data_IF_636975483838
#
_entry.id   IF_636975483838
#
_cell.length_a   1.000
_cell.length_b   1.000
_cell.length_c   1.000
_cell.angle_alpha   90.00
_cell.angle_beta   90.00
_cell.angle_gamma   90.00
#
_symmetry.space_group_name_H-M   'P 1'
#
loop_
_entity.id
_entity.type
_entity.pdbx_description
1 polymer ?
#
# COMPACT_ATOMS: atom_id res chain seq x y z
N UNK A 1 -19.23 -6.56 -4.85
CA UNK A 1 -20.01 -5.28 -4.99
C UNK A 1 -19.86 -3.72 -5.39
N UNK A 2 -19.28 -3.33 -4.62
CA UNK A 2 -18.69 -1.83 -4.88
C UNK A 2 -17.72 -1.88 -6.86
N UNK A 3 -16.96 -2.56 -6.97
CA UNK A 3 -16.78 -2.96 -8.58
C UNK A 3 -17.61 -3.37 -9.35
N UNK A 4 -18.68 -4.12 -8.74
CA UNK A 4 -19.75 -4.52 -10.04
C UNK A 4 -20.55 -3.62 -10.29
N UNK A 5 -21.29 -2.46 -8.92
CA UNK A 5 -21.67 -1.45 -9.36
C UNK A 5 -21.43 -0.32 -10.08
N UNK A 6 -19.75 0.14 -9.91
CA UNK A 6 -19.17 1.52 -9.95
C UNK A 6 -18.03 0.83 -11.71
N UNK A 7 -17.83 -0.37 -11.75
CA UNK A 7 -17.11 -0.90 -12.97
C UNK A 7 -15.92 -0.65 -12.87
N UNK A 8 -15.35 -0.26 -11.48
CA UNK A 8 -14.02 0.24 -11.22
C UNK A 8 -13.51 -1.42 -10.79
N UNK A 9 -12.30 -1.35 -11.82
CA UNK A 9 -11.36 -2.89 -11.39
C UNK A 9 -10.31 -2.39 -11.08
N UNK A 10 -9.91 -1.33 -10.55
CA UNK A 10 -8.47 -0.76 -10.39
C UNK A 10 -7.47 -2.11 -9.32
N UNK A 11 -6.72 -2.69 -9.77
CA UNK A 11 -5.89 -3.72 -9.15
C UNK A 11 -5.70 -3.66 -7.95
N UNK A 12 -5.38 -2.64 -7.24
CA UNK A 12 -5.03 -1.66 -6.14
C UNK A 12 -6.25 -2.23 -4.91
N UNK A 13 -7.36 -2.23 -5.55
CA UNK A 13 -8.99 -2.93 -4.72
C UNK A 13 -9.19 -4.10 -4.88
N UNK A 14 -8.73 -5.22 -5.57
CA UNK A 14 -9.17 -6.20 -6.15
C UNK A 14 -7.83 -7.43 -6.13
N UNK A 15 -6.90 -6.80 -6.24
CA UNK A 15 -5.52 -7.74 -6.35
C UNK A 15 -4.81 -7.90 -5.41
N UNK A 16 -4.51 -8.92 -4.32
CA UNK A 16 -3.77 -8.99 -3.19
C UNK A 16 -2.44 -9.00 -3.67
N UNK A 17 -2.30 -9.33 -5.05
CA UNK A 17 -0.63 -9.66 -5.88
C UNK A 17 -0.35 -8.31 -6.17
N UNK A 18 -1.20 -7.32 -6.80
CA UNK A 18 -0.80 -5.77 -7.33
C UNK A 18 -0.34 -5.50 -5.97
N UNK A 19 -1.36 -5.06 -4.93
CA UNK A 19 -1.65 -4.12 -3.82
C UNK A 19 -0.11 -4.86 -3.44
N UNK A 20 0.33 -5.71 -2.95
CA UNK A 20 1.79 -6.22 -2.07
C UNK A 20 2.74 -5.46 -2.91
N UNK A 21 2.92 -4.95 -4.08
CA UNK A 21 3.73 -4.28 -4.58
C UNK A 21 4.12 -3.19 -4.55
N UNK A 22 2.48 -2.25 -3.63
CA UNK A 22 2.69 -1.33 -3.67
C UNK A 22 2.73 -0.61 -1.69
N UNK A 23 2.67 0.22 -1.89
CA UNK A 23 3.16 0.84 -0.25
C UNK A 23 2.13 0.47 0.64
N UNK A 24 1.04 0.13 0.41
CA UNK A 24 0.22 -0.25 1.27
C UNK A 24 0.36 -1.58 1.80
N UNK A 25 1.05 -2.73 0.59
CA UNK A 25 1.33 -3.73 1.27
C UNK A 25 -0.06 -5.35 0.65
N UNK A 26 -0.93 -4.51 0.66
CA UNK A 26 -2.42 -4.80 1.46
C UNK A 26 -3.60 -4.48 0.45
N UNK A 27 -4.57 -4.83 -0.38
CA UNK A 27 -5.95 -3.98 -1.06
C UNK A 27 -6.15 -3.19 -0.26
N UNK A 28 -6.51 -1.75 -1.33
CA UNK A 28 -7.61 -0.76 -0.36
C UNK A 28 -8.97 -0.59 -0.76
N UNK A 29 -9.25 -0.24 0.47
CA UNK A 29 -10.92 0.07 -0.16
C UNK A 29 -11.18 0.86 -0.75
N UNK A 30 -11.87 0.84 -1.55
CA UNK A 30 -12.31 2.18 -2.49
C UNK A 30 -12.79 3.34 -1.77
N UNK A 31 -12.47 4.73 -2.05
CA UNK A 31 -12.57 5.76 -1.62
C UNK A 31 -13.79 6.04 -1.50
N UNK A 32 -14.78 6.42 -2.60
CA UNK A 32 -16.05 6.78 -3.05
C UNK A 32 -16.95 5.67 -2.18
N UNK A 33 -16.39 4.22 -1.78
CA UNK A 33 -17.15 3.27 -0.99
C UNK A 33 -17.41 3.86 0.43
N UNK A 34 -16.66 4.58 0.78
CA UNK A 34 -16.32 5.11 1.82
C UNK A 34 -17.42 6.99 2.03
N UNK A 35 -17.19 7.28 1.39
CA UNK A 35 -17.97 8.54 0.91
C UNK A 35 -19.13 8.51 0.58
N UNK A 36 -19.62 7.38 -0.07
CA UNK A 36 -21.45 6.14 0.14
C UNK A 36 -21.59 6.44 1.46
N UNK A 37 -20.69 6.06 2.65
CA UNK A 37 -21.13 5.33 3.98
C UNK A 37 -21.64 6.99 4.88
N UNK A 38 -20.19 7.82 4.21
CA UNK A 38 -20.79 8.90 4.57
C UNK A 38 -22.01 9.77 4.45
N UNK A 39 -22.34 9.75 2.93
CA UNK A 39 -23.92 9.99 2.43
C UNK A 39 -25.11 9.55 3.17
N UNK A 40 -24.84 8.17 3.87
CA UNK A 40 -26.27 7.65 4.58
C UNK A 40 -26.14 7.95 5.90
N UNK A 41 -25.03 9.17 6.30
CA UNK A 41 -25.49 9.67 7.53
C UNK A 41 -25.85 10.99 7.23
N UNK A 42 -26.20 11.67 5.81
CA UNK A 42 -26.79 13.04 5.72
C UNK A 42 -27.78 13.00 4.98
N UNK A 43 -28.74 13.69 6.28
CA UNK A 43 -30.31 13.62 5.88
C UNK A 43 -30.87 15.12 5.32
N UNK A 44 -31.34 15.68 4.26
CA UNK A 44 -31.24 16.68 3.64
C UNK A 44 -33.25 16.94 4.11
N UNK A 45 -33.79 17.77 5.20
CA UNK A 45 -34.91 18.19 4.92
C UNK A 45 -35.81 17.79 3.42
N UNK A 46 -37.02 17.90 3.84
CA UNK A 46 -37.66 17.75 2.66
C UNK A 46 -38.18 19.08 1.88
N UNK A 47 -38.09 18.66 0.65
CA UNK A 47 -38.02 20.08 0.05
C UNK A 47 -36.77 20.79 -0.46
N UNK A 48 -35.51 20.20 -0.27
CA UNK A 48 -34.22 20.37 0.08
C UNK A 48 -33.77 19.50 -1.34
N UNK A 49 -32.99 20.09 -2.02
CA UNK A 49 -32.23 19.41 -3.01
C UNK A 49 -30.42 19.83 -3.51
N UNK A 50 -29.84 18.80 -3.25
CA UNK A 50 -28.69 19.07 -3.32
C UNK A 50 -27.99 19.82 -4.68
N UNK A 51 -26.86 20.84 -4.36
CA UNK A 51 -26.09 21.75 -5.39
C UNK A 51 -24.84 21.38 -5.57
N UNK A 52 -24.50 20.50 -5.04
CA UNK A 52 -23.00 20.31 -5.12
C UNK A 52 -22.83 19.34 -4.13
N UNK A 53 -21.91 18.40 -4.83
CA UNK A 53 -20.40 17.34 -4.26
C UNK A 53 -19.27 17.95 -3.66
N UNK A 54 -18.73 17.43 -2.60
CA UNK A 54 -17.70 17.54 -2.33
C UNK A 54 -17.02 16.15 -1.62
N UNK A 55 -16.26 15.42 -2.73
CA UNK A 55 -15.60 14.21 -1.16
C UNK A 55 -13.75 14.13 -1.40
N UNK A 56 -13.40 13.82 -0.16
CA UNK A 56 -11.93 14.27 -0.06
C UNK A 56 -11.72 12.43 0.32
N UNK A 57 -10.81 12.27 -0.34
CA UNK A 57 -10.34 10.82 -0.05
C UNK A 57 -8.59 10.99 0.52
N UNK A 58 -8.60 11.12 2.17
CA UNK A 58 -7.44 11.98 2.59
C UNK A 58 -6.41 11.20 3.34
N UNK A 59 -7.42 9.43 3.56
CA UNK A 59 -5.94 8.37 3.75
C UNK A 59 -6.92 7.08 2.95
N UNK A 60 -5.80 6.12 2.81
CA UNK A 60 -6.56 5.01 2.83
C UNK A 60 -7.10 4.22 3.57
N UNK A 61 -8.25 3.63 3.33
CA UNK A 61 -9.26 2.58 4.00
C UNK A 61 -8.55 1.02 3.89
N UNK A 62 -8.78 0.61 4.72
CA UNK A 62 -8.09 -0.89 4.57
C UNK A 62 -9.73 -2.35 5.41
N UNK A 63 -9.83 -2.95 4.71
CA UNK A 63 -11.00 -4.47 5.18
C UNK A 63 -10.06 -4.44 6.70
N UNK A 64 -11.72 -4.97 7.28
CA UNK A 64 -11.33 -5.46 8.88
C UNK A 64 -11.08 -4.14 9.59
N UNK A 65 -10.90 -2.84 9.39
CA UNK A 65 -10.76 -1.61 10.51
C UNK A 65 -12.60 -1.18 10.57
N UNK A 66 -12.69 -0.61 11.48
CA UNK A 66 -13.58 -0.26 12.02
C UNK A 66 -13.93 1.23 11.70
N UNK A 67 -14.47 2.03 11.08
CA UNK A 67 -14.61 3.59 11.27
C UNK A 67 -15.64 3.92 11.64
N UNK A 68 -15.75 5.37 12.02
CA UNK A 68 -16.73 6.03 12.50
C UNK A 68 -16.95 6.97 12.01
N UNK A 69 -18.36 7.48 11.81
CA UNK A 69 -19.19 8.89 11.58
C UNK A 69 -19.17 9.34 11.71
N UNK A 70 -18.70 10.57 11.55
CA UNK A 70 -19.44 12.23 12.31
C UNK A 70 -19.73 13.44 11.49
N UNK A 71 -20.88 14.05 11.74
CA UNK A 71 -22.04 14.52 11.23
C UNK A 71 -22.21 16.07 11.43
N UNK A 72 -21.72 16.95 10.58
CA UNK A 72 -22.23 18.40 11.42
C UNK A 72 -23.13 18.98 10.13
N UNK A 73 -23.66 20.29 10.46
CA UNK A 73 -24.70 20.94 9.58
C UNK A 73 -24.21 22.73 9.69
N UNK A 74 -23.97 23.17 8.53
CA UNK A 74 -24.46 24.96 8.90
C UNK A 74 -25.89 24.96 7.44
N UNK A 75 -26.42 26.34 7.89
CA UNK A 75 -27.30 26.73 6.69
C UNK A 75 -26.82 26.92 5.38
N UNK A 76 -27.37 25.22 5.04
CA UNK A 76 -27.23 25.03 3.56
C UNK A 76 -26.01 23.94 3.13
N UNK A 77 -25.52 23.29 4.18
CA UNK A 77 -24.37 22.82 4.07
C UNK A 77 -24.02 22.17 5.35
N UNK A 78 -24.03 20.33 4.82
CA UNK A 78 -23.97 19.13 5.17
C UNK A 78 -22.86 18.80 5.62
N UNK A 79 -22.28 18.31 6.03
CA UNK A 79 -20.78 17.55 6.38
C UNK A 79 -20.42 16.57 6.91
N UNK A 80 -20.21 15.18 6.28
CA UNK A 80 -20.37 13.94 6.88
C UNK A 80 -18.51 14.00 7.11
N UNK A 81 -18.15 13.07 8.17
CA UNK A 81 -16.57 12.41 8.23
C UNK A 81 -16.62 11.33 8.34
N UNK A 82 -15.49 10.47 7.68
CA UNK A 82 -15.05 9.03 8.38
C UNK A 82 -13.99 9.12 9.11
N UNK A 83 -14.17 8.65 10.43
CA UNK A 83 -12.52 8.41 10.73
C UNK A 83 -11.91 7.03 11.52
N UNK A 84 -10.95 6.75 10.97
CA UNK A 84 -9.76 5.65 11.85
C UNK A 84 -9.58 6.60 13.35
N UNK A 85 -9.87 5.78 14.48
CA UNK A 85 -9.09 6.41 15.65
C UNK A 85 -9.92 8.06 15.61
N UNK A 86 -8.43 8.99 15.75
CA UNK A 86 -8.88 10.53 15.38
C UNK A 86 -8.60 10.76 14.43
N UNK A 87 -7.85 9.67 13.20
CA UNK A 87 -7.90 11.02 11.95
C UNK A 87 -8.70 10.52 10.91
N UNK A 88 -9.49 11.80 10.48
CA UNK A 88 -10.59 11.53 9.15
C UNK A 88 -9.07 10.70 8.19
N UNK A 89 -10.42 9.80 7.11
CA UNK A 89 -9.98 9.29 5.94
C UNK A 89 -10.79 9.73 4.82
N UNK A 90 -11.99 10.22 5.20
CA UNK A 90 -13.12 10.36 4.36
C UNK A 90 -13.66 11.69 4.87
N UNK A 91 -14.08 12.86 3.64
CA UNK A 91 -14.59 13.79 4.04
C UNK A 91 -15.66 13.98 3.32
N UNK A 92 -16.95 14.07 2.73
CA UNK A 92 -18.23 14.73 2.05
C UNK A 92 -18.77 15.81 2.61
N UNK A 93 -19.01 17.04 1.72
CA UNK A 93 -19.62 17.95 2.14
C UNK A 93 -20.75 17.94 0.72
N UNK A 94 -22.33 18.14 1.34
CA UNK A 94 -23.20 18.55 0.46
C UNK A 94 -23.41 20.01 0.55
N UNK A 95 -23.46 21.00 -0.33
CA UNK A 95 -24.89 22.51 -0.53
C UNK A 95 -26.05 21.74 -0.91
N UNK A 96 -27.00 22.34 -0.45
CA UNK A 96 -28.06 22.08 -0.76
C UNK A 96 -29.24 23.58 -0.77
N UNK A 97 -29.78 23.58 -1.30
CA UNK A 97 -30.56 25.06 -0.80
C UNK A 97 -32.29 24.53 -1.45
N UNK A 98 -33.31 25.22 -1.26
CA UNK A 98 -35.11 24.55 -1.09
C UNK A 98 -35.57 24.92 -2.30
N UNK A 99 -35.63 23.53 -2.78
CA UNK A 99 -36.09 23.26 -4.13
C UNK A 99 -37.28 23.93 -4.54
N UNK A 100 -37.52 25.31 -5.17
CA UNK A 100 -38.63 25.87 -5.38
C UNK A 100 -39.86 24.78 -6.87
N UNK A 101 -39.46 23.36 -7.03
CA UNK A 101 -40.33 22.62 -8.70
C UNK A 101 -40.50 21.18 -7.53
N UNK A 102 -41.29 20.68 -7.92
CA UNK A 102 -41.34 19.38 -7.77
C UNK A 102 -40.27 18.22 -8.45
N UNK A 103 -40.04 17.48 -7.27
CA UNK A 103 -38.50 16.77 -7.89
C UNK A 103 -38.54 16.60 -9.49
N UNK A 104 -37.42 16.05 -9.95
CA UNK A 104 -37.89 15.93 -11.33
C UNK A 104 -37.80 14.36 -11.79
N UNK A 105 -38.78 14.02 -12.25
CA UNK A 105 -39.02 12.75 -12.20
C UNK A 105 -37.67 11.87 -12.17
N UNK A 106 -37.86 10.54 -11.42
CA UNK A 106 -36.51 9.55 -11.44
C UNK A 106 -36.68 9.13 -13.13
N UNK A 107 -35.28 9.45 -13.64
CA UNK A 107 -35.29 8.89 -14.93
C UNK A 107 -35.18 7.29 -14.58
N UNK A 108 -35.53 6.75 -16.00
CA UNK A 108 -35.39 4.78 -16.51
C UNK A 108 -34.00 4.79 -15.71
N UNK A 109 -33.85 3.93 -14.34
CA UNK A 109 -32.82 3.25 -13.98
C UNK A 109 -32.47 1.64 -14.74
N UNK A 110 -32.76 1.84 -16.10
CA UNK A 110 -32.50 0.70 -16.89
C UNK A 110 -31.12 -0.18 -16.68
N UNK A 111 -30.66 -1.55 -16.78
CA UNK A 111 -29.70 -2.18 -16.58
C UNK A 111 -28.74 -1.24 -18.03
N UNK A 112 -27.44 -0.96 -17.83
CA UNK A 112 -26.63 -0.44 -18.59
C UNK A 112 -25.76 -1.44 -18.81
N UNK A 113 -25.46 -2.40 -19.79
CA UNK A 113 -24.48 -3.37 -20.20
C UNK A 113 -23.27 -2.63 -20.80
N UNK A 114 -22.20 -1.96 -20.11
CA UNK A 114 -20.87 -1.71 -20.67
C UNK A 114 -20.28 -2.69 -20.70
N UNK A 115 -19.07 -3.02 -21.96
CA UNK A 115 -18.24 -4.01 -22.11
C UNK A 115 -17.15 -3.04 -21.07
N UNK A 116 -16.63 -3.99 -19.86
CA UNK A 116 -15.24 -3.14 -19.11
C UNK A 116 -14.33 -3.58 -19.71
N UNK A 117 -13.25 -2.84 -19.90
CA UNK A 117 -12.02 -3.35 -20.35
C UNK A 117 -10.97 -3.27 -18.82
N UNK A 118 -9.17 -3.90 -18.52
CA UNK A 118 -8.74 -3.67 -17.99
C UNK A 118 -8.72 -2.10 -17.59
N UNK A 119 -8.10 -1.61 -16.36
CA UNK A 119 -7.68 -0.56 -16.47
C UNK A 119 -6.52 0.31 -16.74
N UNK A 120 -6.63 1.45 -17.29
CA UNK A 120 -5.52 2.01 -18.41
C UNK A 120 -4.37 2.06 -17.74
N UNK A 121 -3.29 1.79 -18.46
CA UNK A 121 -2.05 1.38 -17.89
C UNK A 121 -1.60 3.06 -19.06
N UNK A 122 -1.12 4.14 -18.04
CA UNK A 122 -0.79 5.34 -18.95
C UNK A 122 0.79 5.47 -18.23
N UNK A 123 1.64 5.98 -19.23
CA UNK A 123 2.95 6.46 -18.56
C UNK A 123 2.50 7.95 -17.86
N UNK A 124 3.29 7.99 -16.86
CA UNK A 124 2.99 9.61 -16.02
C UNK A 124 3.24 10.37 -16.86
N UNK A 125 4.33 10.56 -18.23
CA UNK A 125 4.28 11.48 -18.18
C UNK A 125 4.04 11.81 -20.05
N UNK A 126 2.53 10.91 -19.95
CA UNK A 126 1.60 11.21 -21.13
C UNK A 126 0.26 11.66 -20.36
N UNK A 127 0.53 12.14 -19.49
CA UNK A 127 -0.61 12.92 -18.49
C UNK A 127 0.13 14.50 -18.52
N UNK A 128 -0.32 15.44 -19.84
CA UNK A 128 0.00 16.26 -19.93
C UNK A 128 -1.21 17.34 -19.45
N UNK A 129 -1.68 18.74 -19.55
CA UNK A 129 -2.12 19.35 -19.82
C UNK A 129 -3.34 19.62 -20.98
N UNK A 130 -4.28 19.26 -21.57
CA UNK A 130 -4.93 19.46 -22.33
C UNK A 130 -5.20 18.15 -22.81
N UNK A 131 -4.86 17.06 -22.13
CA UNK A 131 -4.77 15.31 -22.51
C UNK A 131 -6.46 15.33 -22.38
N UNK A 132 -7.49 15.11 -23.35
CA UNK A 132 -8.68 14.71 -22.80
C UNK A 132 -9.24 13.25 -23.00
N UNK A 133 -10.66 13.11 -22.70
CA UNK A 133 -11.17 11.53 -22.63
C UNK A 133 -12.52 12.00 -22.64
N UNK A 134 -13.31 11.07 -23.90
CA UNK A 134 -14.68 11.08 -23.53
C UNK A 134 -15.42 10.13 -23.63
N UNK A 135 -16.56 9.59 -23.01
CA UNK A 135 -17.21 8.27 -23.17
C UNK A 135 -18.64 8.31 -22.49
N UNK A 136 -19.32 7.14 -22.60
CA UNK A 136 -20.37 7.29 -21.70
C UNK A 136 -20.18 6.07 -20.88
N UNK A 137 -21.00 6.51 -19.50
CA UNK A 137 -20.81 5.32 -18.27
C UNK A 137 -22.18 5.26 -17.54
N UNK A 138 -22.04 4.18 -17.11
CA UNK A 138 -23.54 3.61 -16.52
C UNK A 138 -22.88 2.74 -15.60
N UNK A 139 -23.76 2.50 -15.04
CA UNK A 139 -23.79 2.16 -13.44
C UNK A 139 -24.73 0.39 -13.56
N UNK A 140 -24.13 0.07 -12.74
CA UNK A 140 -24.90 -1.81 -12.73
C UNK A 140 -26.10 -1.17 -11.39
N UNK A 141 -27.41 -0.71 -12.02
CA UNK A 141 -28.30 0.12 -11.08
C UNK A 141 -28.99 -1.21 -9.88
N UNK A 142 -28.86 -1.86 -10.19
CA UNK A 142 -29.77 -3.07 -8.85
C UNK A 142 -28.15 -3.16 -7.99
N UNK A 143 -26.79 -3.70 -8.68
CA UNK A 143 -25.52 -3.19 -7.45
C UNK A 143 -25.98 -2.24 -6.61
N UNK A 144 -26.08 -1.18 -7.58
CA UNK A 144 -26.17 0.18 -6.76
C UNK A 144 -26.85 0.61 -5.94
N UNK A 145 -27.95 -0.08 -6.02
CA UNK A 145 -29.66 0.28 -5.35
C UNK A 145 -29.39 -0.43 -4.00
N UNK A 146 -28.42 -1.51 -4.43
CA UNK A 146 -28.61 -2.98 -2.76
C UNK A 146 -27.47 -1.89 -2.01
N UNK A 147 -26.26 -1.60 -2.43
CA UNK A 147 -25.36 -0.50 -1.88
C UNK A 147 -25.73 0.30 -1.02
N UNK A 148 -26.67 1.48 -2.35
CA UNK A 148 -26.91 2.48 -1.64
C UNK A 148 -27.81 2.01 0.10
N UNK A 149 -28.76 1.38 -0.68
CA UNK A 149 -30.07 0.82 0.61
C UNK A 149 -29.19 0.28 2.01
N UNK A 150 -27.66 0.09 1.77
CA UNK A 150 -27.05 -0.78 2.57
C UNK A 150 -26.82 0.58 3.83
N UNK A 151 -26.38 1.68 3.51
CA UNK A 151 -26.05 2.54 4.28
C UNK A 151 -27.74 3.89 4.92
N UNK A 152 -28.70 3.16 3.92
CA UNK A 152 -29.78 4.55 4.35
C UNK A 152 -29.97 5.18 3.08
N UNK A 153 -29.06 5.00 2.25
CA UNK A 153 -29.09 6.50 0.93
C UNK A 153 -30.40 6.02 0.24
N UNK A 154 -31.30 7.06 0.47
CA UNK A 154 -32.29 7.09 -1.14
C UNK A 154 -32.03 7.62 -2.13
N UNK A 155 -31.58 8.78 -1.76
CA UNK A 155 -31.20 9.28 -3.82
C UNK A 155 -29.98 8.49 -4.28
N UNK A 156 -29.97 7.91 -4.89
CA UNK A 156 -28.86 7.09 -6.41
C UNK A 156 -28.37 8.40 -6.66
N UNK A 157 -28.65 9.18 -7.35
CA UNK A 157 -27.57 10.03 -7.84
C UNK A 157 -26.37 10.10 -7.29
N UNK A 158 -26.36 11.03 -6.56
CA UNK A 158 -24.70 10.91 -5.54
C UNK A 158 -24.24 9.76 -5.44
N UNK A 159 -24.50 8.47 -5.02
CA UNK A 159 -23.81 7.18 -5.02
C UNK A 159 -23.06 7.25 -6.64
N UNK A 160 -24.32 7.30 -7.92
CA UNK A 160 -23.92 6.75 -9.12
C UNK A 160 -22.54 8.20 -9.92
N UNK A 161 -22.63 9.32 -9.15
CA UNK A 161 -21.71 10.40 -9.25
C UNK A 161 -20.23 9.97 -8.53
N UNK A 162 -20.51 9.17 -7.66
CA UNK A 162 -18.92 8.63 -7.18
C UNK A 162 -19.00 7.48 -7.81
N UNK A 163 -19.30 6.24 -7.86
CA UNK A 163 -19.19 5.45 -8.54
C UNK A 163 -18.53 5.72 -10.09
N UNK A 164 -18.87 6.80 -10.93
CA UNK A 164 -18.44 6.99 -12.04
C UNK A 164 -17.16 7.83 -11.67
N UNK A 165 -16.66 8.97 -10.41
CA UNK A 165 -15.93 8.91 -10.72
C UNK A 165 -14.55 8.45 -9.92
N UNK A 166 -14.97 7.27 -9.60
CA UNK A 166 -13.99 5.76 -9.26
C UNK A 166 -13.65 5.33 -10.18
N UNK A 167 -14.78 5.30 -11.46
CA UNK A 167 -14.36 4.84 -12.57
C UNK A 167 -13.37 5.63 -13.53
N UNK A 168 -14.17 6.48 -13.69
CA UNK A 168 -12.72 7.60 -14.31
C UNK A 168 -11.88 7.84 -13.86
N UNK A 169 -11.45 7.72 -12.34
CA UNK A 169 -10.14 7.88 -11.88
C UNK A 169 -8.96 6.65 -11.89
N UNK A 170 -10.00 5.70 -11.35
CA UNK A 170 -9.46 4.22 -11.00
C UNK A 170 -9.32 3.43 -12.27
N UNK A 171 -9.34 3.50 -13.93
CA UNK A 171 -10.08 2.78 -15.04
C UNK A 171 -9.57 3.72 -16.24
N UNK A 172 -9.33 4.95 -16.21
CA UNK A 172 -9.02 5.90 -17.63
C UNK A 172 -8.30 6.78 -17.40
N UNK A 173 -8.20 7.59 -16.33
CA UNK A 173 -7.72 8.57 -16.48
C UNK A 173 -7.53 9.40 -14.66
N UNK A 174 -6.32 9.03 -14.18
CA UNK A 174 -4.88 8.27 -14.78
C UNK A 174 -4.91 6.47 -15.10
N UNK A 175 -5.73 6.32 -14.48
CA UNK A 175 -5.91 4.60 -14.73
C UNK A 175 -5.34 3.95 -13.90
N UNK A 176 -4.62 2.66 -13.92
CA UNK A 176 -3.91 1.48 -13.05
C UNK A 176 -3.47 2.20 -11.74
N UNK A 177 -2.61 2.99 -12.06
CA UNK A 177 -1.22 3.59 -11.41
C UNK A 177 -1.97 5.13 -10.50
N UNK A 178 -3.47 5.29 -10.60
CA UNK A 178 -3.85 6.18 -10.20
C UNK A 178 -4.49 6.39 -8.31
N UNK A 179 -4.05 7.50 -7.67
CA UNK A 179 -5.21 7.59 -6.49
C UNK A 179 -5.78 8.65 -6.18
N UNK A 180 -7.25 8.35 -5.86
CA UNK A 180 -8.17 9.69 -6.10
C UNK A 180 -7.80 10.18 -4.34
N UNK A 181 -7.44 11.76 -4.69
CA UNK A 181 -7.72 12.49 -3.53
C UNK A 181 -9.22 13.07 -3.07
N UNK A 182 -9.62 14.03 -4.87
CA UNK A 182 -10.41 14.76 -4.50
C UNK A 182 -11.78 14.69 -5.73
N UNK A 183 -12.69 15.06 -5.24
CA UNK A 183 -14.12 15.66 -6.42
C UNK A 183 -14.87 16.46 -6.14
N UNK A 184 -14.86 17.18 -6.70
CA UNK A 184 -15.98 18.88 -6.28
C UNK A 184 -16.81 18.41 -7.92
N UNK A 185 -18.29 18.68 -7.16
CA UNK A 185 -19.08 18.68 -8.63
C UNK A 185 -20.13 19.73 -8.07
N UNK A 186 -20.86 20.73 -9.42
CA UNK A 186 -21.42 21.64 -9.13
C UNK A 186 -22.81 20.72 -10.20
N UNK A 187 -24.07 21.09 -9.38
CA UNK A 187 -25.35 20.50 -10.56
C UNK A 187 -25.75 21.42 -11.16
N UNK A 188 -26.38 21.37 -12.27
CA UNK A 188 -26.40 22.22 -13.02
C UNK A 188 -27.87 21.39 -13.57
N UNK A 189 -29.25 22.62 -13.81
CA UNK A 189 -30.52 22.33 -14.13
C UNK A 189 -31.62 21.46 -13.88
N UNK A 190 -32.13 20.98 -14.45
CA UNK A 190 -33.33 20.54 -14.06
C UNK A 190 -33.61 18.89 -14.77
N UNK A 191 -32.19 18.61 -15.55
CA UNK A 191 -31.83 17.27 -16.44
C UNK A 191 -32.65 15.88 -15.58
N UNK A 192 -32.94 14.77 -16.35
CA UNK A 192 -33.38 14.00 -15.68
C UNK A 192 -32.08 13.19 -15.34
N UNK A 193 -32.42 12.04 -14.26
CA UNK A 193 -31.15 11.58 -13.49
C UNK A 193 -31.36 10.32 -14.13
N UNK A 194 -30.29 10.00 -14.74
CA UNK A 194 -30.46 8.45 -15.42
C UNK A 194 -28.94 7.95 -15.35
N UNK A 195 -29.44 6.57 -15.14
CA UNK A 195 -28.15 5.43 -15.07
C UNK A 195 -27.53 5.26 -15.85
N UNK A 196 -27.39 6.07 -17.09
CA UNK A 196 -26.16 6.54 -17.86
C UNK A 196 -25.87 8.18 -18.40
N UNK A 197 -24.49 8.25 -18.26
CA UNK A 197 -24.85 9.58 -18.99
C UNK A 197 -23.38 9.63 -19.64
N UNK A 198 -23.20 10.64 -20.42
CA UNK A 198 -21.87 11.15 -20.97
C UNK A 198 -20.75 12.02 -20.21
N UNK A 199 -19.64 11.68 -20.63
CA UNK A 199 -18.72 12.46 -19.58
C UNK A 199 -17.70 13.32 -20.57
N UNK A 200 -17.19 14.04 -20.42
CA UNK A 200 -15.98 14.64 -20.60
C UNK A 200 -15.04 15.14 -19.63
N UNK A 201 -13.52 14.75 -19.94
CA UNK A 201 -12.58 15.00 -19.19
C UNK A 201 -11.22 15.60 -19.94
N UNK A 202 -10.89 16.77 -19.45
CA UNK A 202 -9.96 17.19 -19.42
C UNK A 202 -8.68 17.31 -18.51
N UNK A 203 -6.98 17.25 -18.78
CA UNK A 203 -6.36 17.40 -17.80
C UNK A 203 -6.41 19.18 -18.18
N UNK A 204 -6.46 19.73 -16.63
CA UNK A 204 -6.08 21.09 -16.64
C UNK A 204 -4.60 21.62 -16.18
N UNK A 205 -4.07 20.40 -14.93
CA UNK A 205 -2.61 20.68 -14.86
C UNK A 205 -1.99 18.94 -14.12
N UNK A 206 -0.92 19.47 -14.49
CA UNK A 206 -0.10 17.98 -14.08
C UNK A 206 1.32 18.43 -13.28
N UNK A 207 1.37 18.03 -12.29
CA UNK A 207 2.68 18.34 -11.34
C UNK A 207 3.34 17.11 -11.38
N UNK A 208 4.44 16.56 -12.44
CA UNK A 208 5.59 15.71 -12.29
C UNK A 208 6.06 15.36 -11.40
N UNK A 209 6.42 16.33 -10.54
CA UNK A 209 6.92 16.55 -9.20
C UNK A 209 6.26 15.45 -8.15
N UNK A 210 5.05 15.66 -7.68
CA UNK A 210 4.19 14.87 -6.75
C UNK A 210 3.58 13.96 -7.77
N UNK A 211 3.18 14.14 -9.04
CA UNK A 211 2.12 13.36 -9.76
C UNK A 211 1.11 13.84 -9.69
N UNK A 212 0.75 14.83 -9.23
CA UNK A 212 -0.55 15.19 -8.79
C UNK A 212 -1.32 15.68 -9.83
N UNK A 213 -2.27 15.28 -10.46
CA UNK A 213 -3.35 15.71 -11.84
C UNK A 213 -4.69 16.15 -11.32
N UNK A 214 -4.94 17.30 -12.18
CA UNK A 214 -5.94 18.11 -11.97
C UNK A 214 -6.74 18.13 -13.30
N UNK A 215 -8.27 17.43 -12.92
CA UNK A 215 -8.87 17.24 -14.28
C UNK A 215 -10.05 17.90 -13.86
N UNK A 216 -10.72 18.83 -14.84
CA UNK A 216 -11.82 19.16 -15.34
C UNK A 216 -12.85 18.39 -15.85
N UNK A 217 -14.20 18.01 -15.22
CA UNK A 217 -15.19 17.15 -15.42
C UNK A 217 -16.30 17.65 -16.49
N UNK A 218 -16.66 17.46 -16.87
CA UNK A 218 -18.46 17.43 -17.33
C UNK A 218 -19.43 16.39 -17.72
N UNK A 219 -20.57 16.56 -16.76
CA UNK A 219 -21.23 14.91 -17.26
C UNK A 219 -22.69 15.87 -17.73
N UNK A 220 -23.06 14.94 -18.57
CA UNK A 220 -24.21 14.98 -19.53
C UNK A 220 -25.27 13.87 -19.65
N UNK A 221 -26.48 14.07 -19.77
CA UNK A 221 -27.70 13.15 -20.52
C UNK A 221 -28.33 13.99 -21.36
N UNK A 222 -28.12 13.15 -22.47
CA UNK A 222 -28.54 13.62 -23.82
C UNK A 222 -27.93 15.14 -24.48
N UNK A 223 -28.37 16.29 -24.31
CA UNK A 223 -27.61 17.46 -24.79
C UNK A 223 -27.96 18.63 -23.30
N UNK A 224 -28.37 18.18 -22.30
CA UNK A 224 -28.40 18.81 -21.29
C UNK A 224 -27.14 18.63 -20.19
N UNK A 225 -26.46 19.29 -19.99
CA UNK A 225 -25.22 18.92 -18.50
C UNK A 225 -26.19 18.86 -16.86
N UNK A 226 -25.33 17.81 -16.71
CA UNK A 226 -26.23 17.36 -15.36
C UNK A 226 -25.54 17.93 -14.15
N UNK A 227 -23.87 18.06 -14.35
CA UNK A 227 -23.00 18.48 -13.40
C UNK A 227 -21.62 18.92 -14.15
N UNK A 228 -20.99 19.52 -13.34
CA UNK A 228 -19.69 19.89 -13.56
C UNK A 228 -18.84 20.18 -12.78
N UNK A 229 -17.46 20.21 -12.74
CA UNK A 229 -16.48 19.80 -11.97
C UNK A 229 -15.00 19.84 -12.17
N UNK A 230 -14.28 19.01 -10.99
CA UNK A 230 -13.45 19.07 -10.91
C UNK A 230 -12.28 17.64 -9.99
N UNK A 231 -11.50 17.16 -10.43
CA UNK A 231 -11.43 16.03 -9.89
C UNK A 231 -9.93 15.82 -9.51
N UNK A 232 -9.28 15.59 -8.49
CA UNK A 232 -7.99 15.63 -8.23
C UNK A 232 -7.14 14.03 -7.88
N UNK A 233 -6.18 13.72 -8.65
CA UNK A 233 -5.85 12.25 -8.47
C UNK A 233 -4.25 12.09 -8.65
N UNK A 234 -3.87 11.69 -7.81
CA UNK A 234 -1.86 11.06 -7.51
C UNK A 234 -1.57 9.92 -9.09
N UNK A 235 -0.64 9.97 -9.35
CA UNK A 235 -0.20 8.89 -9.98
C UNK A 235 0.97 8.09 -9.04
N UNK A 236 0.80 6.86 -8.79
CA UNK A 236 1.94 6.11 -8.23
C UNK A 236 3.12 6.08 -8.80
N UNK A 237 4.42 6.71 -8.11
CA UNK A 237 5.62 6.42 -8.89
C UNK A 237 5.44 4.67 -9.08
N UNK A 238 6.36 4.37 -10.05
CA UNK A 238 6.74 2.85 -10.69
C UNK A 238 7.57 2.26 -9.70
N UNK A 239 6.83 1.01 -9.09
CA UNK A 239 7.59 -0.34 -8.10
C UNK A 239 9.17 0.22 -8.60
N UNK A 240 10.13 0.94 -7.29
CA UNK A 240 10.99 0.43 -7.49
C UNK A 240 12.08 -0.89 -8.05
N UNK A 241 12.55 -0.70 -9.33
CA UNK A 241 13.56 -1.85 -9.24
C UNK A 241 14.57 -2.26 -8.54
N UNK A 242 15.36 -3.32 -7.81
CA UNK A 242 16.24 -3.33 -7.50
C UNK A 242 18.05 -3.21 -8.64
N UNK A 243 18.43 -1.96 -8.51
CA UNK A 243 19.43 -1.45 -8.79
C UNK A 243 20.48 -2.84 -8.87
N UNK A 244 21.13 -2.47 -10.12
CA UNK A 244 22.14 -3.59 -10.10
C UNK A 244 23.22 -3.33 -8.85
N UNK A 245 24.01 -4.05 -8.26
CA UNK A 245 25.07 -4.13 -7.37
C UNK A 245 26.06 -3.40 -8.42
N UNK A 246 26.82 -2.66 -8.44
CA UNK A 246 28.25 -2.06 -8.88
C UNK A 246 29.15 -2.44 -8.35
N UNK A 247 30.05 -3.68 -9.39
CA UNK A 247 30.71 -4.70 -8.42
C UNK A 247 32.12 -4.07 -8.36
N UNK A 248 32.14 -2.31 -8.40
CA UNK A 248 33.13 -1.91 -7.57
C UNK A 248 33.02 -2.28 -6.10
N UNK A 249 34.52 -2.64 -5.78
CA UNK A 249 34.53 -3.38 -4.37
C UNK A 249 34.23 -4.53 -3.91
N UNK A 250 33.56 -5.23 -4.93
CA UNK A 250 32.81 -6.39 -4.96
C UNK A 250 34.15 -7.36 -4.71
N UNK A 251 34.28 -8.39 -4.57
CA UNK A 251 35.19 -9.45 -4.22
C UNK A 251 35.21 -10.98 -4.58
N UNK A 252 34.87 -11.16 -5.64
CA UNK A 252 34.07 -12.90 -6.25
C UNK A 252 34.73 -13.87 -5.38
N UNK A 253 33.99 -14.60 -5.15
CA UNK A 253 34.38 -15.48 -4.19
C UNK A 253 34.74 -15.19 -3.09
N UNK A 254 34.22 -14.64 -2.79
CA UNK A 254 34.99 -14.49 -1.58
C UNK A 254 33.85 -15.32 -0.34
N UNK A 255 32.79 -15.06 -0.64
CA UNK A 255 31.75 -16.45 0.16
C UNK A 255 31.65 -17.76 -0.17
N UNK A 256 32.48 -17.86 -1.36
CA UNK A 256 32.29 -19.34 -1.78
C UNK A 256 32.23 -20.61 -1.03
N UNK A 257 31.69 -21.25 -0.89
CA UNK A 257 31.18 -22.70 0.30
C UNK A 257 30.60 -22.05 1.40
N UNK A 258 30.15 -20.94 1.36
CA UNK A 258 28.67 -20.17 2.54
C UNK A 258 27.37 -20.69 1.82
N UNK A 259 26.42 -21.20 3.09
CA UNK A 259 25.39 -20.79 2.41
C UNK A 259 24.74 -19.68 3.09
N UNK A 260 23.89 -19.24 2.51
CA UNK A 260 22.78 -18.32 3.45
C UNK A 260 21.03 -18.55 2.83
N UNK A 261 20.39 -18.32 3.97
CA UNK A 261 19.06 -18.16 3.78
C UNK A 261 18.45 -16.71 3.62
N UNK A 262 17.53 -16.23 2.94
CA UNK A 262 17.02 -15.26 3.19
C UNK A 262 15.74 -15.12 3.23
N UNK A 263 15.17 -14.79 4.65
CA UNK A 263 13.29 -14.36 4.71
C UNK A 263 12.92 -13.12 4.05
N UNK A 264 12.38 -13.13 2.80
CA UNK A 264 12.23 -11.60 2.43
C UNK A 264 12.61 -11.43 1.62
N UNK A 265 12.94 -12.81 0.50
CA UNK A 265 14.01 -12.58 -0.75
C UNK A 265 13.94 -11.83 -2.02
N UNK A 266 12.16 -11.76 -2.46
CA UNK A 266 11.48 -11.27 -3.48
C UNK A 266 11.84 -9.83 -4.18
N UNK A 267 12.26 -8.98 -3.32
CA UNK A 267 12.37 -7.39 -3.24
C UNK A 267 12.98 -6.48 -2.49
N UNK A 268 12.82 -5.57 -2.52
CA UNK A 268 13.37 -4.84 -1.98
C UNK A 268 14.93 -5.15 -1.35
N UNK A 269 15.38 -5.01 -0.17
CA UNK A 269 16.52 -5.22 0.45
C UNK A 269 16.73 -6.71 0.77
N UNK A 270 15.98 -7.33 0.91
CA UNK A 270 16.12 -8.77 0.48
C UNK A 270 16.61 -9.39 -0.59
N UNK A 271 15.91 -8.69 -1.62
CA UNK A 271 16.50 -9.24 -3.30
C UNK A 271 17.79 -8.84 -3.33
N UNK A 272 18.01 -7.46 -3.25
CA UNK A 272 19.52 -7.07 -3.43
C UNK A 272 20.45 -7.81 -2.41
N UNK A 273 20.53 -8.09 -1.13
CA UNK A 273 21.17 -8.98 -0.18
C UNK A 273 21.56 -10.10 -1.12
N UNK A 274 20.43 -11.11 -2.19
CA UNK A 274 20.57 -12.31 -2.67
C UNK A 274 21.32 -11.87 -3.19
N UNK A 275 21.26 -10.67 -4.62
CA UNK A 275 22.33 -10.65 -5.86
C UNK A 275 23.87 -9.97 -5.15
N UNK A 276 23.75 -9.70 -3.26
CA UNK A 276 25.46 -9.06 -2.75
C UNK A 276 26.01 -10.49 -2.73
N UNK A 277 25.27 -11.41 -2.00
CA UNK A 277 25.77 -12.76 -1.49
C UNK A 277 25.99 -13.62 -3.01
N UNK A 278 25.02 -13.64 -3.68
CA UNK A 278 25.49 -14.76 -5.15
C UNK A 278 26.82 -13.46 -5.95
N UNK A 279 26.83 -12.75 -5.76
CA UNK A 279 28.01 -12.34 -6.83
C UNK A 279 29.21 -12.62 -5.70
N UNK A 280 29.45 -12.88 -4.72
CA UNK A 280 30.59 -12.92 -3.90
C UNK A 280 30.52 -14.93 -3.89
N UNK A 281 29.87 -16.04 -3.95
CA UNK A 281 30.07 -16.97 -4.65
C UNK A 281 29.25 -17.94 -3.35
N UNK A 282 27.98 -17.28 -2.30
CA UNK A 282 27.44 -17.73 -1.58
C UNK A 282 26.63 -18.35 -2.43
N UNK A 283 25.93 -19.69 -1.63
CA UNK A 283 24.65 -20.36 -2.31
C UNK A 283 23.54 -19.74 -1.43
N UNK A 284 23.03 -19.34 -2.07
CA UNK A 284 21.76 -18.40 -1.12
C UNK A 284 19.97 -19.20 -1.32
N UNK A 285 19.95 -19.36 -0.66
CA UNK A 285 18.52 -20.11 -0.65
C UNK A 285 17.39 -18.59 -0.08
N UNK A 286 15.94 -18.76 -0.54
CA UNK A 286 14.98 -17.67 -0.79
C UNK A 286 13.91 -17.78 -0.21
N UNK A 287 12.96 -17.65 1.13
CA UNK A 287 11.92 -17.39 1.05
C UNK A 287 11.15 -16.15 1.25
N UNK A 288 10.12 -16.79 0.02
CA UNK A 288 9.08 -15.34 -0.27
C UNK A 288 7.30 -16.07 -0.57
N UNK A 289 6.32 -14.86 -0.07
CA UNK A 289 5.49 -15.70 -0.06
C UNK A 289 4.86 -15.32 -1.55
N UNK A 290 5.30 -14.78 -2.80
CA UNK A 290 5.10 -15.00 -3.86
C UNK A 290 6.55 -15.37 -4.50
N UNK A 291 6.44 -16.34 -5.90
CA UNK A 291 7.79 -16.35 -6.76
C UNK A 291 7.97 -15.81 -7.85
N UNK A 292 8.99 -15.59 -7.65
CA UNK A 292 9.58 -14.79 -8.89
C UNK A 292 9.87 -15.59 -10.17
N UNK A 293 9.38 -15.42 -11.04
CA UNK A 293 9.40 -16.76 -12.50
C UNK A 293 10.95 -16.72 -12.87
N UNK A 294 11.81 -15.92 -12.41
CA UNK A 294 13.12 -16.62 -13.21
C UNK A 294 14.39 -17.14 -11.74
N UNK A 295 13.64 -17.34 -10.68
CA UNK A 295 14.43 -18.18 -9.56
C UNK A 295 13.53 -19.01 -8.59
N UNK A 296 13.72 -19.91 -9.52
CA UNK A 296 12.51 -21.08 -8.45
C UNK A 296 13.10 -22.04 -8.22
N UNK A 297 14.41 -22.27 -8.56
CA UNK A 297 15.36 -23.69 -8.34
C UNK A 297 15.99 -23.36 -6.94
N UNK A 298 16.23 -22.32 -6.20
CA UNK A 298 16.56 -22.11 -4.40
C UNK A 298 15.30 -20.96 -3.91
N UNK A 299 14.45 -21.10 -4.53
CA UNK A 299 13.16 -20.09 -3.42
C UNK A 299 12.09 -20.70 -3.07
N UNK A 300 11.96 -21.15 -1.72
CA UNK A 300 10.37 -21.67 -1.10
C UNK A 300 9.59 -20.43 -1.34
N UNK A 301 8.75 -20.85 -1.97
CA UNK A 301 7.43 -19.88 -1.49
C UNK A 301 6.80 -20.56 -0.32
N UNK A 302 6.18 -19.17 0.53
CA UNK A 302 5.78 -19.46 1.47
C UNK A 302 5.29 -18.20 2.47
N UNK A 303 5.04 -18.26 3.54
CA UNK A 303 5.31 -17.64 5.16
C UNK A 303 6.37 -17.64 5.97
N UNK A 304 7.29 -16.57 6.15
CA UNK A 304 8.73 -16.97 6.89
C UNK A 304 7.90 -17.05 8.39
N UNK A 305 6.68 -16.73 8.98
CA UNK A 305 6.33 -17.48 10.19
C UNK A 305 5.33 -18.65 9.68
N UNK A 306 5.92 -19.41 8.95
CA UNK A 306 4.59 -20.98 8.63
C UNK A 306 5.96 -21.90 9.46
N UNK A 307 6.08 -22.79 10.00
CA UNK A 307 6.55 -23.70 10.52
C UNK A 307 7.04 -24.72 9.58
N UNK A 308 5.78 -25.10 9.02
CA UNK A 308 5.92 -26.49 8.15
C UNK A 308 6.42 -25.36 6.98
N UNK A 309 6.26 -24.50 6.13
CA UNK A 309 7.41 -23.69 5.31
C UNK A 309 9.01 -23.91 5.64
N UNK A 310 9.27 -22.99 6.79
CA UNK A 310 10.91 -23.44 7.26
C UNK A 310 11.07 -24.44 7.01
N UNK A 311 10.62 -25.76 7.89
CA UNK A 311 10.91 -26.92 8.37
C UNK A 311 11.43 -27.31 6.53
N UNK A 312 10.30 -27.52 5.78
CA UNK A 312 10.85 -27.57 4.11
C UNK A 312 12.15 -27.05 3.54
N UNK A 313 12.27 -25.49 3.92
CA UNK A 313 13.13 -25.11 3.59
C UNK A 313 14.79 -25.45 4.18
N UNK A 314 14.53 -25.52 5.42
CA UNK A 314 15.20 -26.09 6.37
C UNK A 314 16.35 -27.78 5.89
N UNK A 315 15.02 -28.69 5.82
CA UNK A 315 15.31 -29.85 5.42
C UNK A 315 16.05 -29.97 4.09
N UNK A 316 16.08 -28.99 3.11
CA UNK A 316 16.19 -28.47 1.64
C UNK A 316 18.12 -28.12 1.71
N UNK A 317 18.10 -27.07 2.66
CA UNK A 317 19.08 -26.64 2.87
C UNK A 317 20.29 -27.54 3.54
N UNK A 318 19.56 -28.59 4.77
CA UNK A 318 20.55 -29.61 4.98
C UNK A 318 20.87 -30.81 4.57
N UNK A 319 19.80 -31.25 3.37
CA UNK A 319 20.23 -31.87 2.55
C UNK A 319 21.34 -31.39 1.58
N UNK A 320 21.29 -30.88 0.78
CA UNK A 320 21.98 -29.68 0.03
C UNK A 320 23.34 -29.76 0.02
N UNK A 321 23.70 -28.84 1.24
CA UNK A 321 24.75 -28.48 2.50
C UNK A 321 25.11 -29.12 3.35
N UNK A 322 24.34 -29.44 4.11
CA UNK A 322 24.42 -30.19 5.68
C UNK A 322 24.95 -28.74 6.04
N UNK A 323 24.79 -27.21 6.17
CA UNK A 323 24.89 -26.43 6.50
C UNK A 323 24.71 -25.28 6.65
N UNK A 324 24.57 -24.37 7.51
CA UNK A 324 24.16 -22.92 7.32
C UNK A 324 25.21 -21.98 7.98
N UNK A 325 25.52 -20.81 6.90
CA UNK A 325 26.31 -19.96 7.50
C UNK A 325 25.82 -18.44 8.09
N UNK A 326 24.66 -18.34 7.39
CA UNK A 326 23.97 -16.99 7.42
C UNK A 326 22.82 -16.99 7.25
N UNK A 327 21.75 -16.95 8.42
CA UNK A 327 20.11 -16.19 8.03
C UNK A 327 19.67 -14.75 8.12
N UNK A 328 19.46 -14.58 7.02
CA UNK A 328 18.54 -13.18 7.01
C UNK A 328 17.01 -12.94 7.34
N UNK A 329 17.22 -12.15 8.35
CA UNK A 329 15.85 -12.13 9.20
C UNK A 329 15.00 -10.65 8.43
N UNK A 330 14.88 -10.74 7.31
CA UNK A 330 13.94 -9.32 6.40
C UNK A 330 13.02 -9.28 6.26
N UNK A 331 11.96 -10.68 6.40
CA UNK A 331 10.49 -10.36 6.32
C UNK A 331 10.17 -9.49 7.30
N UNK A 332 9.32 -8.59 7.03
CA UNK A 332 8.03 -7.34 7.31
C UNK A 332 7.05 -7.68 6.91
N UNK A 333 6.36 -7.04 8.00
CA UNK A 333 4.46 -6.74 7.77
C UNK A 333 4.97 -4.81 6.92
N UNK A 334 3.50 -4.83 5.94
CA UNK A 334 3.70 -3.92 5.94
C UNK A 334 3.58 -2.19 6.44
N UNK A 335 4.14 -1.37 6.84
CA UNK A 335 4.49 -0.41 7.48
C UNK A 335 3.58 0.49 7.65
N UNK A 336 1.94 0.60 8.19
CA UNK A 336 1.14 1.49 7.81
C UNK A 336 1.16 2.62 9.28
N UNK A 337 0.83 3.73 8.55
CA UNK A 337 0.82 4.86 10.45
C UNK A 337 -0.21 4.33 10.74
N UNK A 338 -0.32 4.58 12.06
CA UNK A 338 -0.86 3.95 13.55
C UNK A 338 -0.31 5.02 14.56
N UNK A 339 -1.47 5.60 15.45
CA UNK A 339 -1.45 6.17 16.34
C UNK A 339 -1.73 5.31 17.80
N UNK A 340 -0.96 5.46 18.95
CA UNK A 340 -0.96 5.10 20.23
C UNK A 340 -2.48 5.69 20.46
N UNK A 341 -3.05 5.25 20.37
CA UNK A 341 -4.99 5.81 20.74
C UNK A 341 -5.75 4.16 21.03
N UNK A 342 -6.68 4.34 21.97
CA UNK A 342 -7.40 3.28 22.30
C UNK A 342 -8.18 2.63 20.97
N UNK A 343 -8.57 2.70 20.02
CA UNK A 343 -8.85 2.10 18.91
C UNK A 343 -7.54 1.55 18.39
N UNK A 344 -6.39 1.81 18.18
CA UNK A 344 -4.90 1.55 17.80
C UNK A 344 -4.01 0.50 18.35
N UNK A 345 -4.74 0.53 19.71
CA UNK A 345 -4.09 -1.05 20.39
C UNK A 345 -4.18 -2.32 19.79
N UNK A 346 -5.35 -2.79 19.47
CA UNK A 346 -4.90 -4.24 18.88
C UNK A 346 -4.47 -4.38 18.05
N UNK A 347 -4.87 -3.22 16.74
CA UNK A 347 -3.91 -3.47 15.90
C UNK A 347 -2.58 -3.05 15.72
N UNK A 348 -1.89 -2.40 16.69
CA UNK A 348 -0.39 -2.36 17.22
C UNK A 348 0.20 -3.71 17.73
N UNK A 349 -0.73 -4.20 18.68
CA UNK A 349 -0.65 -5.53 19.34
C UNK A 349 -0.24 -6.46 17.94
N UNK A 350 -1.35 -7.09 17.71
CA UNK A 350 -1.72 -7.71 16.09
C UNK A 350 -0.29 -7.10 14.95
N UNK A 351 0.66 -6.17 14.39
CA UNK A 351 1.48 -5.86 14.22
C UNK A 351 2.28 -6.34 14.59
N UNK A 352 2.69 -6.34 16.01
CA UNK A 352 3.90 -6.63 16.69
C UNK A 352 3.80 -8.28 17.05
N UNK A 353 2.96 -8.70 16.98
CA UNK A 353 2.77 -10.18 17.28
C UNK A 353 3.11 -10.65 15.80
N UNK A 354 2.82 -10.56 14.90
CA UNK A 354 3.32 -10.76 13.22
C UNK A 354 4.39 -10.53 12.85
N UNK A 355 5.20 -9.38 13.27
CA UNK A 355 6.53 -8.57 12.51
C UNK A 355 7.75 -10.02 13.85
N UNK A 356 7.50 -9.97 15.05
CA UNK A 356 7.97 -10.67 15.87
C UNK A 356 8.05 -12.04 15.18
N UNK A 357 6.88 -12.71 14.99
CA UNK A 357 7.19 -14.34 14.58
C UNK A 357 7.44 -14.28 13.32
N UNK A 358 7.59 -13.41 12.50
CA UNK A 358 8.47 -13.35 11.39
C UNK A 358 9.98 -13.56 11.34
N UNK A 359 10.92 -13.36 12.50
CA UNK A 359 11.77 -13.75 12.58
C UNK A 359 11.84 -14.54 14.15
N UNK A 360 11.03 -15.04 14.94
CA UNK A 360 11.02 -15.68 16.23
C UNK A 360 11.22 -16.86 15.28
N UNK A 361 9.96 -17.47 14.41
CA UNK A 361 10.03 -18.82 13.93
C UNK A 361 11.27 -19.32 13.12
N UNK A 362 11.57 -18.24 12.36
CA UNK A 362 13.13 -18.59 11.48
C UNK A 362 13.99 -19.30 12.72
N UNK A 363 14.52 -18.12 13.55
CA UNK A 363 15.43 -18.59 14.19
C UNK A 363 15.05 -19.89 15.14
N UNK A 364 13.80 -19.91 15.49
CA UNK A 364 13.81 -21.03 16.03
C UNK A 364 14.31 -22.42 15.34
N UNK A 365 14.05 -22.12 14.28
CA UNK A 365 13.58 -23.37 12.62
C UNK A 365 15.39 -23.75 12.80
N UNK A 366 16.39 -22.41 12.49
CA UNK A 366 17.87 -22.77 11.90
C UNK A 366 18.59 -22.67 13.07
N UNK A 367 18.50 -22.40 14.16
CA UNK A 367 19.51 -21.99 15.05
C UNK A 367 20.29 -23.14 15.51
N UNK A 368 19.74 -24.33 15.52
CA UNK A 368 20.69 -25.67 15.69
C UNK A 368 22.11 -25.35 14.34
N UNK A 369 21.37 -25.62 13.10
CA UNK A 369 21.66 -25.78 11.71
C UNK A 369 23.01 -24.40 12.05
N UNK A 370 22.96 -23.13 12.54
CA UNK A 370 23.21 -22.26 12.60
C UNK A 370 24.69 -22.45 13.44
N UNK A 371 24.58 -23.07 14.49
CA UNK A 371 24.89 -23.69 16.11
C UNK A 371 26.07 -24.55 15.66
N UNK A 372 25.65 -25.43 14.28
CA UNK A 372 26.57 -26.51 13.98
C UNK A 372 27.43 -25.62 12.97
N UNK A 373 27.34 -24.59 12.63
CA UNK A 373 28.12 -23.99 11.62
C UNK A 373 29.27 -22.67 11.51
N UNK A 374 28.76 -22.62 13.05
CA UNK A 374 29.50 -21.29 13.57
C UNK A 374 29.46 -19.96 12.81
N UNK A 375 27.85 -20.31 12.26
CA UNK A 375 27.22 -19.66 11.44
C UNK A 375 26.50 -17.72 12.40
N UNK A 376 25.74 -17.17 11.15
CA UNK A 376 25.52 -15.32 11.99
C UNK A 376 23.97 -15.65 11.50
N UNK A 377 23.35 -14.92 12.88
CA UNK A 377 22.18 -14.58 12.65
C UNK A 377 21.91 -13.13 12.48
N UNK A 378 21.23 -12.57 11.07
CA UNK A 378 21.40 -11.79 10.17
C UNK A 378 19.90 -10.89 10.88
N UNK A 379 19.42 -10.10 11.66
CA UNK A 379 18.68 -9.54 12.15
C UNK A 379 18.60 -8.08 11.53
N UNK A 380 17.40 -7.62 10.22
CA UNK A 380 17.01 -6.22 9.97
C UNK A 380 16.34 -5.70 10.99
N UNK A 381 16.96 -4.56 11.63
CA UNK A 381 16.01 -3.66 12.49
C UNK A 381 16.39 -2.47 11.79
N UNK A 382 15.73 -1.15 12.41
CA UNK A 382 15.54 0.28 11.81
C UNK A 382 16.60 0.82 12.69
N UNK A 383 16.86 2.06 12.11
CA UNK A 383 17.12 3.37 12.98
C UNK A 383 16.57 3.85 13.86
N UNK A 384 15.20 3.80 13.28
CA UNK A 384 14.08 4.30 14.19
C UNK A 384 13.89 3.61 15.33
N UNK A 385 14.40 2.39 15.53
CA UNK A 385 14.77 1.81 17.28
C UNK A 385 15.50 3.43 18.20
N UNK A 386 16.20 4.11 17.35
CA UNK A 386 16.71 5.24 18.60
C UNK A 386 16.18 6.46 18.04
N UNK A 387 15.55 6.51 16.91
CA UNK A 387 15.40 7.99 16.84
C UNK A 387 13.67 7.44 16.43
N UNK A 388 12.52 7.10 17.41
CA UNK A 388 11.34 6.98 17.29
C UNK A 388 10.15 7.92 16.38
N UNK A 389 9.82 7.52 15.66
CA UNK A 389 8.41 8.16 14.91
C UNK A 389 6.99 8.16 15.24
N UNK A 390 6.24 9.14 15.73
CA UNK A 390 5.20 9.14 16.20
C UNK A 390 4.14 7.85 15.58
N UNK A 391 4.47 7.87 14.20
CA UNK A 391 3.26 7.92 13.28
C UNK A 391 3.42 6.07 12.96
N UNK A 392 4.75 5.50 14.03
CA UNK A 392 5.40 4.23 13.21
C UNK A 392 5.02 3.41 15.06
N UNK A 393 4.84 3.41 16.13
CA UNK A 393 4.94 3.20 17.58
C UNK A 393 5.12 1.16 17.55
N UNK A 394 4.11 0.48 16.82
CA UNK A 394 3.80 -0.61 16.80
C UNK A 394 5.44 -1.37 16.01
N UNK A 395 5.85 -0.56 14.82
CA UNK A 395 6.99 -0.54 14.26
C UNK A 395 8.57 -0.77 14.62
N UNK A 396 8.38 0.69 15.63
CA UNK A 396 9.17 0.28 16.60
C UNK A 396 9.82 -0.93 18.11
N UNK A 397 8.53 -0.97 18.01
CA UNK A 397 8.62 -1.34 19.51
C UNK A 397 8.46 -2.94 18.43
N UNK A 398 8.54 -4.15 17.55
CA UNK A 398 8.63 -4.60 16.96
C UNK A 398 9.82 -4.78 16.71
N UNK A 399 10.85 -3.70 16.25
CA UNK A 399 12.19 -3.57 15.81
C UNK A 399 13.00 -3.76 17.24
N UNK A 400 12.62 -3.24 17.93
CA UNK A 400 13.66 -3.63 19.36
C UNK A 400 13.05 -5.30 19.98
N UNK A 401 11.72 -5.47 19.77
CA UNK A 401 11.64 -6.66 20.36
C UNK A 401 12.85 -7.50 19.74
N UNK A 402 12.76 -7.53 18.23
CA UNK A 402 13.60 -8.76 17.33
C UNK A 402 15.17 -8.72 17.67
N UNK A 403 15.70 -7.48 18.00
CA UNK A 403 16.88 -6.89 18.29
C UNK A 403 16.90 -8.01 19.54
N UNK A 404 16.19 -8.00 21.05
CA UNK A 404 16.54 -8.71 22.05
C UNK A 404 16.58 -10.13 21.77
N UNK A 405 15.82 -10.41 20.93
CA UNK A 405 15.73 -12.09 20.60
C UNK A 405 17.19 -12.56 19.80
N UNK A 406 17.56 -11.32 18.94
CA UNK A 406 18.69 -11.80 18.67
C UNK A 406 20.09 -11.64 19.58
N UNK A 407 19.74 -11.05 20.90
CA UNK A 407 21.22 -11.09 21.74
C UNK A 407 20.66 -12.16 22.30
N UNK A 408 19.70 -12.74 22.69
CA UNK A 408 19.26 -14.47 23.34
C UNK A 408 19.68 -15.37 23.14
N UNK A 409 19.42 -15.57 21.13
CA UNK A 409 19.38 -16.38 20.24
C UNK A 409 21.36 -16.80 20.43
N UNK A 410 22.50 -15.51 20.59
CA UNK A 410 23.85 -15.86 21.09
C UNK A 410 24.04 -16.39 22.43
N UNK A 411 23.30 -16.11 23.10
CA UNK A 411 23.50 -16.16 24.62
C UNK A 411 23.34 -17.80 24.61
N UNK A 412 21.62 -18.09 24.19
CA UNK A 412 21.36 -19.29 23.95
C UNK A 412 22.49 -20.65 23.08
N UNK A 413 23.18 -20.17 21.93
CA UNK A 413 24.13 -20.68 21.43
C UNK A 413 25.31 -19.92 21.05
N UNK A 414 26.29 -20.76 21.93
CA UNK A 414 27.57 -19.80 22.10
C UNK A 414 28.35 -19.79 20.61
N UNK A 415 28.57 -20.87 19.76
CA UNK A 415 28.57 -20.85 18.32
C UNK A 415 28.11 -19.47 17.19
N UNK A 416 27.01 -19.54 17.74
CA UNK A 416 26.20 -18.52 16.26
C UNK A 416 26.32 -17.19 17.08
N UNK A 417 27.07 -16.29 15.98
CA UNK A 417 27.21 -14.51 16.33
C UNK A 417 25.74 -14.24 15.76
N UNK A 418 25.35 -12.66 16.09
CA UNK A 418 24.28 -12.02 15.90
C UNK A 418 24.68 -10.68 15.25
N UNK A 419 24.48 -10.11 13.71
CA UNK A 419 24.48 -9.31 13.24
C UNK A 419 22.97 -8.28 13.39
N UNK A 420 22.58 -7.44 14.46
CA UNK A 420 21.71 -6.54 14.37
C UNK A 420 21.94 -5.13 13.15
N UNK A 421 21.21 -5.01 11.96
CA UNK A 421 21.82 -3.81 11.17
C UNK A 421 20.63 -3.20 11.37
N UNK A 422 20.39 -1.82 11.36
CA UNK A 422 19.72 -1.13 11.80
C UNK A 422 20.18 0.07 10.12
N UNK A 423 19.40 -0.21 9.01
CA UNK A 423 19.55 0.59 8.07
C UNK A 423 18.70 1.95 8.28
N UNK A 424 18.63 3.04 7.31
CA UNK A 424 18.12 4.09 6.71
C UNK A 424 16.84 3.78 6.53
N UNK A 425 16.26 4.82 6.09
CA UNK A 425 14.93 5.13 5.14
C UNK A 425 15.49 4.27 4.02
N UNK A 426 14.99 3.27 3.23
CA UNK A 426 15.27 2.47 2.04
C UNK A 426 14.02 2.95 0.65
N UNK A 427 14.88 2.99 -0.27
CA UNK A 427 13.89 3.57 -1.75
C UNK A 427 13.49 1.91 -1.63
N UNK A 428 12.38 1.24 -1.80
CA UNK A 428 11.85 0.21 -1.76
C UNK A 428 9.87 0.42 -1.89
N UNK A 429 9.18 -0.43 -2.18
CA UNK A 429 8.04 -0.63 -2.26
C UNK A 429 7.02 0.15 -1.53
N UNK A 430 7.97 -0.32 0.02
CA UNK A 430 7.01 0.44 1.33
C UNK A 430 7.03 1.72 1.41
N UNK A 431 8.33 2.21 1.04
CA UNK A 431 8.79 3.59 1.13
C UNK A 431 8.36 4.19 -0.33
N UNK A 432 7.40 4.24 -1.07
CA UNK A 432 7.04 4.28 -2.71
C UNK A 432 5.97 5.18 -2.78
N UNK A 433 6.59 6.15 -2.07
CA UNK A 433 5.03 7.55 -2.29
C UNK A 433 6.13 8.64 -2.80
N UNK A 434 5.42 9.70 -2.90
CA UNK A 434 6.09 10.50 -3.56
C UNK A 434 6.89 11.50 -2.22
N UNK A 435 6.67 11.77 -0.85
CA UNK A 435 7.08 11.78 0.18
C UNK A 435 8.29 10.59 0.79
N UNK A 436 7.61 9.39 0.77
CA UNK A 436 8.57 8.25 1.10
C UNK A 436 9.89 8.37 0.30
N UNK A 437 9.85 8.62 -0.95
CA UNK A 437 10.97 8.96 -1.69
C UNK A 437 12.38 9.65 -1.70
N UNK A 438 11.70 10.31 -0.71
CA UNK A 438 12.69 12.12 -0.83
C UNK A 438 13.53 10.99 0.51
N UNK A 439 14.81 11.75 0.38
CA UNK A 439 15.88 10.81 1.41
C UNK A 439 16.18 9.39 1.48
N UNK A 440 14.90 8.35 0.29
CA UNK A 440 15.66 7.04 0.77
C UNK A 440 16.50 6.60 0.19
N UNK A 441 17.75 5.91 1.06
CA UNK A 441 18.91 5.25 0.06
C UNK A 441 18.73 4.34 -0.68
N UNK A 442 19.61 3.46 -1.43
CA UNK A 442 19.50 2.56 -2.35
C UNK A 442 19.62 0.95 -1.39
N UNK A 443 18.87 0.18 -1.88
CA UNK A 443 18.92 -1.22 -1.05
C UNK A 443 20.00 -1.74 -1.79
N UNK A 444 20.59 -1.56 -2.89
CA UNK A 444 21.55 -2.35 -3.74
C UNK A 444 23.00 -1.86 -2.74
N UNK A 445 23.47 -0.33 -2.05
CA UNK A 445 23.85 0.18 -1.70
C UNK A 445 24.22 -1.05 0.00
N UNK A 446 22.86 -0.82 0.53
CA UNK A 446 23.71 -1.25 1.92
C UNK A 446 23.33 -3.28 2.13
N UNK A 447 22.86 -3.67 0.52
CA UNK A 447 23.04 -4.92 0.42
C UNK A 447 24.47 -5.55 0.32
N UNK A 448 25.01 -4.78 -0.64
CA UNK A 448 26.69 -4.56 -0.73
C UNK A 448 27.47 -4.35 0.91
N UNK A 449 27.20 -3.42 1.66
CA UNK A 449 28.03 -3.29 2.87
C UNK A 449 27.47 -4.62 3.66
N UNK A 450 26.25 -4.73 3.88
CA UNK A 450 26.00 -5.93 5.18
C UNK A 450 26.95 -7.05 4.56
N UNK A 451 26.99 -7.35 3.07
CA UNK A 451 27.50 -8.61 2.54
C UNK A 451 28.91 -8.48 2.78
N UNK A 452 29.67 -7.49 2.56
CA UNK A 452 31.04 -6.78 2.81
C UNK A 452 31.30 -7.17 4.84
N UNK A 453 30.16 -7.40 5.36
CA UNK A 453 30.93 -7.04 6.71
C UNK A 453 30.29 -8.67 6.58
N UNK A 454 29.77 -9.33 6.32
CA UNK A 454 30.13 -10.76 6.21
C UNK A 454 30.80 -11.36 6.30
N UNK A 455 31.67 -10.92 5.34
CA UNK A 455 33.38 -11.49 4.37
C UNK A 455 34.41 -11.91 5.63
N UNK A 456 33.77 -10.53 6.80
CA UNK A 456 34.71 -10.79 7.90
C UNK A 456 34.72 -11.70 9.12
N UNK A 457 35.40 -11.64 9.60
CA UNK A 457 35.06 -12.25 11.15
C UNK A 457 34.07 -12.21 11.95
N UNK A 458 33.38 -13.12 12.60
CA UNK A 458 31.88 -12.52 13.53
C UNK A 458 32.41 -13.44 14.80
N UNK A 459 32.59 -12.63 15.81
CA UNK A 459 32.68 -13.31 17.33
C UNK A 459 31.70 -14.07 17.81
N UNK A 460 32.07 -15.27 17.60
CA UNK A 460 30.68 -16.18 18.47
C UNK A 460 30.52 -16.03 19.82
N UNK A 461 29.14 -16.30 19.72
CA UNK A 461 28.20 -15.90 20.51
C UNK A 461 28.20 -14.22 21.30
N UNK A 462 28.78 -13.82 20.06
CA UNK A 462 28.74 -12.21 20.58
C UNK A 462 27.25 -11.12 19.42
N UNK A 463 26.91 -10.51 19.90
CA UNK A 463 25.97 -9.74 19.07
C UNK A 463 26.83 -8.18 18.96
N UNK A 464 26.70 -8.17 17.47
CA UNK A 464 27.51 -6.98 16.85
C UNK A 464 25.88 -6.04 15.97
N UNK A 465 26.27 -4.62 16.26
CA UNK A 465 25.28 -3.56 15.74
C UNK A 465 25.87 -2.83 14.34
N UNK A 466 25.11 -3.08 12.96
CA UNK A 466 25.79 -2.73 11.94
C UNK A 466 24.66 -1.45 11.64
N UNK A 467 25.43 -0.09 12.16
CA UNK A 467 24.78 1.19 12.29
C UNK A 467 25.36 2.15 10.95
N UNK A 468 24.60 2.62 10.66
CA UNK A 468 25.43 3.21 9.37
C UNK A 468 24.92 4.98 9.50
N UNK A 469 26.07 5.24 9.99
CA UNK A 469 25.54 6.84 10.21
C UNK A 469 26.04 8.07 9.48
N UNK A 470 24.75 9.29 9.54
CA UNK A 470 24.97 9.70 8.61
C UNK A 470 23.87 10.32 7.84
N UNK A 471 22.95 9.64 7.51
CA UNK A 471 21.86 9.57 6.36
C UNK A 471 20.20 9.74 6.79
N UNK A 472 20.29 10.39 7.84
CA UNK A 472 18.83 11.29 8.36
C UNK A 472 18.40 12.66 7.85
N UNK A 473 18.17 13.18 6.93
CA UNK A 473 17.25 13.73 6.19
C UNK A 473 16.17 14.84 7.21
N UNK A 474 17.00 15.84 8.52
CA UNK A 474 15.98 16.03 9.16
C UNK A 474 14.83 16.97 8.69
N UNK A 475 13.62 16.46 7.92
CA UNK A 475 12.64 17.71 7.67
C UNK A 475 12.45 17.90 8.95
N UNK A 476 12.60 19.57 8.77
CA UNK A 476 12.58 20.65 9.41
C UNK A 476 10.72 21.47 9.08
#
# INVERSE_FOLDING_TARGET
MFSEASGDRNPLHLSQEYARSTSYGQPVVFGCLGAMACLGHIHLPAGWTATSLEASFLRPMFIGVKYRVETSRKPGRWEAQLFDGSTAVVSVRLKAKVSQRDEAPEGTWGPSVFERGDAAVRQRESIVPGLTISGSYGCDAAALATLAARWGVVDRFLPMLLSWGSYLVGMELPGESALFSKLVLRFEGTARRSAAMNYHASVASADSRFGLVETEVSLSAGASTIASGQCWSYIRPPVPEVEKIECAGVRPDSLAGRVAVILGSSRGLGAAMKRALDLRGAAVFGMARSGNAGDQLRTEVGNAADPEALRRLRERVSKEHGRLDFLICNACPPVLPLLLEPNGAGRIGAYIDLAVSLTLAPLSEFLELLNGSDGCAVIISSVYVEQPVKEFPHYVAAKRAVEALASVASLQYPRVSTLIVRPPKLLTAMTNTPIGRLGAASPALFANRIAARLEGPLAPGKTEILQFPGEIATIE
#
